data_IF_839987636322
#
_entry.id   IF_839987636322
#
_cell.length_a   1.000
_cell.length_b   1.000
_cell.length_c   1.000
_cell.angle_alpha   90.00
_cell.angle_beta   90.00
_cell.angle_gamma   90.00
#
_symmetry.space_group_name_H-M   'P 1'
#
loop_
_entity.id
_entity.type
_entity.pdbx_description
1 polymer ?
#
# COMPACT_ATOMS: atom_id res chain seq x y z
N UNK A 1 -10.35 -15.79 -5.17
CA UNK A 1 -9.86 -14.68 -4.66
C UNK A 1 -8.76 -14.26 -4.16
N UNK A 2 -7.27 -13.99 -4.64
CA UNK A 2 -6.25 -14.44 -4.35
C UNK A 2 -5.82 -12.88 -3.69
N UNK A 3 -5.53 -12.99 -2.21
CA UNK A 3 -5.10 -11.73 -1.90
C UNK A 3 -3.43 -11.64 -1.80
N UNK A 4 -2.88 -10.65 -1.99
CA UNK A 4 -1.24 -10.48 -1.88
C UNK A 4 -0.82 -9.45 -1.08
N UNK A 5 -0.01 -9.56 -1.09
CA UNK A 5 1.16 -8.77 -0.36
C UNK A 5 2.31 -8.16 -1.37
N UNK A 6 2.16 -6.72 -1.68
CA UNK A 6 3.03 -6.03 -2.43
C UNK A 6 3.08 -4.30 -2.21
N UNK A 7 4.82 -4.14 -2.20
CA UNK A 7 5.00 -3.18 -2.39
C UNK A 7 4.62 -2.08 -3.66
N UNK A 8 4.87 -0.60 -3.20
CA UNK A 8 4.00 0.18 -4.23
C UNK A 8 4.60 0.32 -5.69
N UNK A 9 5.84 -0.86 -5.90
CA UNK A 9 6.27 -0.99 -7.91
C UNK A 9 5.16 -1.96 -7.82
N UNK A 10 5.22 -3.42 -7.31
CA UNK A 10 5.04 -4.73 -7.53
C UNK A 10 3.34 -4.59 -7.83
N UNK A 11 2.80 -3.94 -6.91
CA UNK A 11 1.39 -3.80 -7.32
C UNK A 11 1.42 -2.69 -8.51
N UNK A 12 1.87 -2.16 -8.89
CA UNK A 12 1.39 -1.98 -10.52
C UNK A 12 0.99 -2.65 -11.39
N UNK A 13 1.70 -4.25 -11.87
CA UNK A 13 2.25 -4.65 -12.13
C UNK A 13 0.60 -5.86 -12.29
N UNK A 14 0.23 -5.58 -11.15
CA UNK A 14 -1.24 -6.41 -10.97
C UNK A 14 -2.04 -6.25 -11.94
N UNK A 15 -2.88 -6.71 -12.49
CA UNK A 15 -4.11 -6.56 -13.63
C UNK A 15 -5.61 -6.85 -12.83
N UNK A 16 -5.50 -7.58 -12.02
CA UNK A 16 -6.60 -7.93 -11.21
C UNK A 16 -6.12 -8.37 -9.74
N UNK A 17 -7.35 -8.45 -8.88
CA UNK A 17 -7.53 -9.17 -7.95
C UNK A 17 -7.06 -8.39 -6.52
N UNK A 18 -6.82 -8.09 -5.47
CA UNK A 18 -6.54 -7.46 -4.28
C UNK A 18 -5.08 -7.67 -3.75
N UNK A 19 -4.63 -6.49 -3.58
CA UNK A 19 -3.50 -6.30 -2.59
C UNK A 19 -3.05 -5.23 -1.77
N UNK A 20 -2.71 -6.22 -0.60
CA UNK A 20 -1.87 -4.88 0.70
C UNK A 20 -0.89 -4.54 0.40
N UNK A 21 -0.82 -2.88 0.47
CA UNK A 21 0.41 -2.36 0.28
C UNK A 21 0.68 -1.00 1.66
N UNK A 22 1.94 -1.65 1.89
CA UNK A 22 2.13 -0.60 3.68
C UNK A 22 2.58 0.29 3.14
N UNK A 23 2.12 1.68 3.29
CA UNK A 23 2.79 3.34 2.75
C UNK A 23 2.14 4.27 3.36
N UNK A 24 2.98 4.90 3.31
CA UNK A 24 2.49 6.43 3.87
C UNK A 24 1.80 7.52 3.46
N UNK A 25 0.69 8.23 3.58
CA UNK A 25 -0.18 8.82 3.28
C UNK A 25 0.63 10.79 2.68
N UNK A 26 0.75 10.89 1.43
CA UNK A 26 1.71 12.30 0.92
C UNK A 26 0.59 12.97 0.46
N UNK A 27 -0.29 13.22 0.08
CA UNK A 27 -1.48 13.92 -0.62
C UNK A 27 -2.67 13.39 -0.38
N UNK A 28 -3.60 14.44 0.11
CA UNK A 28 -4.96 13.59 -0.16
C UNK A 28 -5.65 14.22 -1.18
N UNK A 29 -5.48 15.31 -1.97
CA UNK A 29 -6.02 16.19 -3.25
C UNK A 29 -4.73 16.44 -4.07
N UNK A 30 -4.19 15.51 -5.28
CA UNK A 30 -5.07 14.15 -5.22
C UNK A 30 -4.56 13.00 -4.59
N UNK A 31 -5.31 11.61 -4.41
CA UNK A 31 -4.70 11.19 -3.29
C UNK A 31 -3.84 9.75 -3.72
N UNK A 32 -3.00 10.38 -3.03
CA UNK A 32 -1.20 10.00 -3.23
C UNK A 32 -1.07 8.69 -2.12
N UNK A 33 -0.17 7.65 -2.05
CA UNK A 33 0.48 6.79 -1.18
C UNK A 33 2.15 7.15 -1.56
N UNK A 34 2.70 6.30 -0.57
CA UNK A 34 4.05 6.14 -0.94
C UNK A 34 4.65 5.39 0.42
N UNK A 35 5.44 4.27 -0.31
CA UNK A 35 5.98 3.64 0.31
C UNK A 35 8.00 3.68 -0.02
N UNK A 36 8.59 2.90 0.29
CA UNK A 36 10.21 2.64 0.14
C UNK A 36 10.36 2.56 -1.60
N UNK A 37 9.63 2.48 -1.97
CA UNK A 37 9.67 1.89 -3.60
C UNK A 37 9.52 2.56 -4.30
N UNK A 38 7.99 3.23 -4.49
CA UNK A 38 7.48 3.98 -5.03
C UNK A 38 6.49 5.12 -4.58
N UNK A 39 6.23 6.09 -5.41
CA UNK A 39 4.73 6.45 -4.81
C UNK A 39 3.71 5.93 -5.98
N UNK A 40 2.62 6.25 -5.39
CA UNK A 40 1.30 5.39 -6.18
C UNK A 40 -0.02 6.62 -5.95
N UNK A 41 -0.62 6.78 -7.17
CA UNK A 41 -1.59 7.71 -7.19
C UNK A 41 -3.01 6.79 -6.97
N UNK A 42 -3.65 6.76 -5.94
CA UNK A 42 -5.34 6.04 -6.25
C UNK A 42 -6.58 6.79 -6.27
N UNK A 43 -7.25 6.16 -6.43
CA UNK A 43 -8.61 6.63 -6.76
C UNK A 43 -9.30 7.74 -5.86
N UNK A 44 -9.05 7.02 -4.34
CA UNK A 44 -9.75 7.48 -3.16
C UNK A 44 -9.16 6.96 -1.90
N UNK A 45 -9.60 7.88 -0.84
CA UNK A 45 -9.50 7.18 0.75
C UNK A 45 -10.66 6.70 0.85
N UNK A 46 -11.24 5.86 1.46
CA UNK A 46 -12.61 5.23 1.86
C UNK A 46 -13.10 5.62 2.87
N UNK A 47 -11.90 6.12 4.37
CA UNK A 47 -11.98 7.02 5.45
C UNK A 47 -11.48 7.98 5.71
N UNK A 48 -11.78 8.82 6.37
CA UNK A 48 -10.91 9.90 6.55
C UNK A 48 -9.24 9.17 7.10
N UNK A 49 -8.64 10.16 6.54
CA UNK A 49 -7.07 10.19 6.77
C UNK A 49 -6.18 11.01 6.55
N UNK A 50 -5.09 11.38 7.62
CA UNK A 50 -4.46 12.15 7.90
C UNK A 50 -2.97 12.15 6.75
N UNK A 51 -2.31 13.40 6.52
CA UNK A 51 -1.19 13.18 5.76
C UNK A 51 -0.28 13.11 6.56
N UNK A 52 0.72 11.93 6.42
CA UNK A 52 2.00 11.36 7.29
C UNK A 52 1.14 9.95 8.10
N UNK A 53 0.17 9.77 8.02
CA UNK A 53 -0.32 8.32 8.09
C UNK A 53 0.57 7.34 7.67
N UNK A 54 0.94 6.09 8.42
CA UNK A 54 1.52 5.05 7.94
C UNK A 54 -0.04 4.26 7.93
N UNK A 55 0.25 3.67 6.65
CA UNK A 55 -1.54 2.48 6.65
C UNK A 55 -0.91 1.28 6.08
N UNK A 56 -1.96 0.39 6.44
CA UNK A 56 -2.09 -0.77 5.76
C UNK A 56 -3.46 -0.26 4.65
N UNK A 57 -3.37 -0.34 3.34
CA UNK A 57 -4.32 -0.39 2.43
C UNK A 57 -4.68 -1.30 1.46
N UNK A 58 -5.89 -1.88 1.65
CA UNK A 58 -5.97 -2.50 1.07
C UNK A 58 -6.71 -2.39 -0.61
N UNK A 59 -5.88 -2.86 -1.37
CA UNK A 59 -5.97 -2.25 -2.83
C UNK A 59 -6.92 -3.24 -4.08
N UNK A 60 -7.97 -2.43 -4.49
CA UNK A 60 -8.48 -3.68 -5.64
C UNK A 60 -7.34 -2.95 -7.06
N UNK A 61 -7.24 -3.99 -7.68
CA UNK A 61 -6.01 -4.09 -8.93
C UNK A 61 -6.67 -4.27 -9.93
N UNK A 62 -7.98 -4.46 -10.45
CA UNK A 62 -8.90 -4.66 -11.80
C UNK A 62 -9.27 -3.19 -12.29
N UNK A 63 -8.95 -1.72 -11.28
CA UNK A 63 -8.96 -0.69 -12.02
C UNK A 63 -7.94 0.19 -11.71
N UNK A 64 -8.02 1.39 -12.24
CA UNK A 64 -6.70 2.45 -12.79
C UNK A 64 -7.36 4.24 -12.84
N UNK A 65 -6.81 4.65 -11.73
CA UNK A 65 -5.96 4.66 -10.71
C UNK A 65 -6.55 3.63 -9.49
N UNK A 66 -5.74 3.08 -8.87
CA UNK A 66 -6.05 1.87 -7.89
C UNK A 66 -7.33 2.14 -7.20
N UNK A 67 -7.95 1.12 -6.52
CA UNK A 67 -9.15 1.90 -5.66
C UNK A 67 -8.65 0.96 -4.49
N UNK A 68 -8.73 1.99 -3.44
CA UNK A 68 -8.24 1.73 -2.08
C UNK A 68 -9.91 1.27 -1.59
N UNK A 69 -10.03 -0.30 -0.80
CA UNK A 69 -11.19 -1.09 -0.23
C UNK A 69 -11.04 -0.41 1.24
N UNK A 70 -9.92 -0.43 1.90
CA UNK A 70 -9.90 -0.81 3.07
C UNK A 70 -8.62 -0.25 3.53
N UNK A 71 -8.29 1.13 4.94
CA UNK A 71 -7.56 1.42 5.35
C UNK A 71 -7.18 0.97 6.60
N UNK A 72 -6.33 0.26 7.39
CA UNK A 72 -5.95 0.17 8.61
C UNK A 72 -4.81 0.99 9.14
N UNK A 73 -4.72 2.15 9.71
CA UNK A 73 -4.12 2.85 10.13
C UNK A 73 -2.87 1.68 11.08
N UNK A 74 -1.54 1.81 10.96
CA UNK A 74 -0.40 1.47 11.81
C UNK A 74 0.11 2.49 12.94
N UNK A 75 -0.38 2.11 14.36
CA UNK A 75 -0.35 2.63 15.57
C UNK A 75 1.58 3.31 15.45
N UNK A 76 1.92 4.33 15.83
CA UNK A 76 3.20 5.16 14.85
C UNK A 76 4.40 3.88 15.87
N UNK A 77 3.80 3.38 17.38
CA UNK A 77 5.23 2.32 18.19
C UNK A 77 5.34 1.33 16.37
N UNK A 78 4.21 0.69 15.57
CA UNK A 78 4.73 -0.56 15.18
C UNK A 78 4.88 -0.12 13.54
N UNK A 79 5.07 1.25 13.19
CA UNK A 79 5.68 1.61 12.00
C UNK A 79 7.06 0.79 11.50
N UNK A 80 8.07 0.69 12.11
CA UNK A 80 9.24 0.24 12.15
C UNK A 80 8.98 -1.51 12.16
N UNK A 81 8.38 -1.97 12.73
CA UNK A 81 7.87 -3.40 12.00
C UNK A 81 7.27 -3.90 11.08
N UNK A 82 6.17 -2.97 10.53
CA UNK A 82 5.47 -3.10 9.27
C UNK A 82 6.94 -3.05 8.11
N UNK A 83 7.55 -1.88 8.42
CA UNK A 83 8.66 -1.40 7.39
C UNK A 83 9.61 -2.96 7.25
N UNK A 84 9.49 -3.57 8.36
CA UNK A 84 10.74 -4.34 8.63
C UNK A 84 10.12 -5.68 7.86
N UNK A 85 8.91 -6.07 7.96
CA UNK A 85 8.02 -6.80 7.31
C UNK A 85 8.22 -6.79 5.76
N UNK A 86 8.02 -5.72 5.30
CA UNK A 86 7.77 -5.45 3.97
C UNK A 86 8.84 -5.78 3.25
N UNK A 87 10.87 -5.06 4.10
CA UNK A 87 11.54 -5.52 3.69
C UNK A 87 11.75 -6.91 3.64
N UNK A 88 11.86 -7.90 4.48
CA UNK A 88 11.54 -9.39 4.70
C UNK A 88 11.02 -10.22 3.68
N UNK A 89 9.70 -9.18 3.20
CA UNK A 89 8.66 -10.05 2.07
C UNK A 89 9.84 -9.73 0.91
N UNK A 90 10.28 -8.73 0.58
CA UNK A 90 10.86 -8.46 -0.49
C UNK A 90 12.49 -9.48 -0.99
N UNK A 91 13.33 -9.26 0.51
CA UNK A 91 14.26 -10.57 0.70
C UNK A 91 13.94 -11.91 0.40
N UNK A 92 12.72 -12.55 0.93
CA UNK A 92 12.40 -13.70 0.39
C UNK A 92 12.25 -13.91 -0.83
N UNK A 93 11.28 -12.81 -1.61
CA UNK A 93 11.09 -13.29 -2.85
C UNK A 93 12.10 -13.06 -4.13
N UNK A 94 13.17 -12.92 -3.23
CA UNK A 94 14.74 -12.50 -4.34
C UNK A 94 15.35 -13.65 -3.73
N UNK A 95 15.18 -14.98 -3.33
CA UNK A 95 15.90 -16.36 -3.17
C UNK A 95 14.91 -16.62 -4.67
N UNK A 96 15.44 -16.81 -5.74
CA UNK A 96 15.55 -17.50 -6.79
C UNK A 96 17.30 -17.60 -7.47
#
# INVERSE_FOLDING_TARGET
MVMTRDDCISVQTRQDGQSVVAASIVSLNPPIIQDSTSVLQISGFPVEVERGDYCYLLLECSTRPFKCIQITPIPPQLVSIARLQLSLYRRRGKRL
#
